data_IF_037820927054
#
_entry.id   IF_037820927054
#
_cell.length_a   1.000
_cell.length_b   1.000
_cell.length_c   1.000
_cell.angle_alpha   90.00
_cell.angle_beta   90.00
_cell.angle_gamma   90.00
#
_symmetry.space_group_name_H-M   'P 1'
#
loop_
_entity.id
_entity.type
_entity.pdbx_description
1 polymer ?
#
# COMPACT_ATOMS: atom_id res chain seq x y z
N UNK A 1 3.38 -29.08 -24.41
CA UNK A 1 2.00 -28.01 -24.28
C UNK A 1 2.63 -27.36 -23.54
N UNK A 2 2.47 -26.12 -23.13
CA UNK A 2 2.36 -25.45 -21.78
C UNK A 2 0.94 -25.82 -20.87
N UNK A 3 1.15 -25.45 -19.62
CA UNK A 3 -0.43 -26.12 -19.03
C UNK A 3 -1.27 -24.97 -19.40
N UNK A 4 -2.42 -25.17 -19.40
CA UNK A 4 -3.73 -23.72 -19.25
C UNK A 4 -3.73 -23.03 -18.07
N UNK A 5 -4.19 -21.75 -18.34
CA UNK A 5 -3.95 -20.71 -16.58
C UNK A 5 -5.07 -21.85 -15.61
N UNK A 6 -5.97 -22.47 -16.12
CA UNK A 6 -7.10 -23.34 -14.74
C UNK A 6 -6.19 -24.33 -14.80
N UNK A 7 -5.37 -25.09 -15.36
CA UNK A 7 -4.12 -26.42 -14.94
C UNK A 7 -4.00 -26.11 -13.99
N UNK A 8 -2.84 -24.89 -14.30
CA UNK A 8 -1.82 -23.86 -13.06
C UNK A 8 -2.98 -23.82 -12.16
N UNK A 9 -3.73 -22.95 -11.76
CA UNK A 9 -4.50 -23.17 -10.61
C UNK A 9 -5.16 -24.02 -10.40
N UNK A 10 -5.62 -25.08 -10.67
CA UNK A 10 -5.56 -26.28 -10.06
C UNK A 10 -4.83 -26.91 -9.29
N UNK A 11 -3.30 -26.94 -9.72
CA UNK A 11 -2.55 -27.77 -9.51
C UNK A 11 -1.74 -26.87 -8.16
N UNK A 12 -1.89 -25.41 -8.31
CA UNK A 12 -1.67 -24.47 -7.19
C UNK A 12 -2.41 -24.72 -5.99
N UNK A 13 -3.92 -24.83 -6.17
CA UNK A 13 -4.71 -25.12 -4.90
C UNK A 13 -4.86 -26.66 -4.63
N UNK A 14 -3.95 -27.35 -5.61
CA UNK A 14 -3.80 -28.90 -4.70
C UNK A 14 -2.67 -28.91 -3.65
N UNK A 15 -1.80 -28.19 -4.23
CA UNK A 15 -0.47 -28.18 -3.56
C UNK A 15 -0.86 -27.51 -1.77
N UNK A 16 -1.23 -26.47 -2.15
CA UNK A 16 -1.57 -25.34 -1.14
C UNK A 16 -2.14 -26.36 -0.10
N UNK A 17 -3.43 -27.15 -0.81
CA UNK A 17 -4.30 -27.78 0.03
C UNK A 17 -3.39 -28.71 1.17
N UNK A 18 -2.62 -29.62 0.15
CA UNK A 18 -1.36 -30.61 0.79
C UNK A 18 -0.33 -29.88 1.42
N UNK A 19 0.20 -28.68 1.30
CA UNK A 19 0.95 -28.17 2.04
C UNK A 19 0.38 -27.61 3.67
N UNK A 20 -0.93 -27.22 3.86
CA UNK A 20 -1.80 -26.82 4.62
C UNK A 20 -2.29 -28.42 5.87
N UNK A 21 -2.48 -29.42 5.00
CA UNK A 21 -2.85 -30.71 5.62
C UNK A 21 -1.28 -31.33 6.65
N UNK A 22 -0.56 -30.68 6.61
CA UNK A 22 1.14 -31.31 6.50
C UNK A 22 0.94 -31.28 8.17
N UNK A 23 1.30 -32.15 9.16
CA UNK A 23 1.66 -31.85 10.64
C UNK A 23 3.35 -31.30 10.34
N UNK A 24 3.99 -31.90 9.46
CA UNK A 24 5.48 -31.49 9.54
C UNK A 24 5.46 -30.01 9.48
N UNK A 25 6.74 -29.51 10.36
CA UNK A 25 6.46 -28.14 11.05
C UNK A 25 7.19 -27.24 9.88
N UNK A 26 6.93 -25.75 9.52
CA UNK A 26 7.17 -25.02 8.31
C UNK A 26 6.96 -25.55 7.13
N UNK A 27 6.17 -26.49 7.02
CA UNK A 27 5.54 -27.39 5.88
C UNK A 27 4.31 -25.99 5.28
N UNK A 28 3.30 -26.06 6.36
CA UNK A 28 2.18 -25.26 5.80
C UNK A 28 2.47 -23.90 6.01
N UNK A 29 3.49 -23.17 6.31
CA UNK A 29 4.07 -21.78 6.21
C UNK A 29 4.61 -21.87 4.46
N UNK A 30 5.65 -22.53 4.38
CA UNK A 30 6.41 -22.86 2.97
C UNK A 30 5.35 -23.04 2.18
N UNK A 31 4.09 -23.73 2.22
CA UNK A 31 3.46 -23.53 1.17
C UNK A 31 2.15 -22.25 0.95
N UNK A 32 2.22 -21.52 2.35
CA UNK A 32 1.82 -20.43 1.63
C UNK A 32 2.08 -19.72 1.61
N UNK A 33 3.79 -19.37 1.35
CA UNK A 33 4.21 -18.25 0.72
C UNK A 33 4.90 -18.33 -0.15
N UNK A 34 4.70 -19.66 -0.83
CA UNK A 34 4.89 -20.17 -2.45
C UNK A 34 3.72 -19.50 -3.16
N UNK A 35 2.46 -19.22 -2.31
CA UNK A 35 1.10 -18.76 -2.99
C UNK A 35 1.77 -17.44 -3.36
N UNK A 36 2.87 -16.61 -3.21
CA UNK A 36 3.07 -15.01 -3.29
C UNK A 36 3.35 -14.63 -4.86
N UNK A 37 4.52 -15.43 -5.40
CA UNK A 37 4.45 -15.36 -6.87
C UNK A 37 3.02 -16.12 -8.15
N UNK A 38 2.75 -16.99 -7.10
CA UNK A 38 1.29 -17.55 -8.29
C UNK A 38 0.33 -17.20 -7.79
N UNK A 39 -0.05 -15.77 -7.14
CA UNK A 39 -1.03 -14.51 -6.76
C UNK A 39 -0.63 -13.44 -7.64
N UNK A 40 1.01 -13.40 -7.59
CA UNK A 40 1.34 -12.22 -8.79
C UNK A 40 1.43 -12.42 -10.21
N UNK A 41 1.78 -13.58 -10.44
CA UNK A 41 1.49 -14.43 -11.74
C UNK A 41 -0.01 -14.38 -12.50
N UNK A 42 -0.85 -14.55 -11.64
CA UNK A 42 -2.02 -14.64 -11.73
C UNK A 42 -2.37 -12.97 -12.32
N UNK A 43 -2.27 -12.58 -11.42
CA UNK A 43 -2.94 -11.04 -11.24
C UNK A 43 -1.86 -10.33 -12.87
N UNK A 44 -1.38 -10.95 -13.68
CA UNK A 44 -1.03 -10.45 -14.65
C UNK A 44 -0.91 -11.27 -16.02
N UNK A 45 -1.64 -12.70 -16.14
CA UNK A 45 -2.08 -13.23 -17.13
C UNK A 45 -4.01 -12.66 -16.99
N UNK A 46 -4.56 -12.19 -16.57
CA UNK A 46 -5.70 -11.91 -16.64
C UNK A 46 -5.65 -10.66 -17.07
N UNK A 47 -4.61 -9.49 -17.78
CA UNK A 47 -4.46 -8.83 -18.42
C UNK A 47 -4.68 -9.11 -20.12
N UNK A 48 -4.61 -10.44 -20.55
CA UNK A 48 -4.13 -11.23 -21.80
C UNK A 48 -5.34 -11.47 -22.22
N UNK A 49 -6.79 -10.97 -21.59
CA UNK A 49 -8.14 -11.49 -22.18
C UNK A 49 -8.60 -10.50 -23.34
N UNK A 50 -8.03 -10.96 -24.34
CA UNK A 50 -8.59 -10.78 -25.96
C UNK A 50 -7.59 -11.48 -26.90
N UNK A 51 -7.82 -13.37 -26.49
CA UNK A 51 -7.41 -14.11 -27.69
C UNK A 51 -9.15 -15.07 -27.18
N UNK A 52 -9.54 -15.81 -28.57
CA UNK A 52 -10.93 -15.98 -28.78
C UNK A 52 -10.73 -17.39 -27.99
N UNK A 53 -11.52 -17.11 -27.11
CA UNK A 53 -11.99 -18.77 -26.06
C UNK A 53 -12.72 -19.71 -27.03
N UNK A 54 -12.76 -19.85 -28.35
CA UNK A 54 -13.05 -20.91 -29.46
C UNK A 54 -12.26 -21.93 -29.72
N UNK A 55 -10.93 -22.02 -29.21
CA UNK A 55 -10.12 -22.98 -29.54
C UNK A 55 -9.47 -23.93 -28.68
N UNK A 56 -9.75 -24.32 -27.54
CA UNK A 56 -9.74 -25.13 -26.46
C UNK A 56 -10.59 -25.06 -25.82
N UNK A 57 -11.72 -26.38 -25.86
CA UNK A 57 -12.98 -26.27 -24.82
C UNK A 57 -12.99 -25.63 -23.38
N UNK A 58 -11.82 -25.16 -23.01
CA UNK A 58 -12.39 -24.26 -21.73
C UNK A 58 -13.57 -24.08 -21.12
N UNK A 59 -13.78 -24.61 -20.34
CA UNK A 59 -14.95 -23.96 -19.92
C UNK A 59 -14.66 -22.51 -19.06
N UNK A 60 -15.49 -21.00 -19.27
CA UNK A 60 -15.07 -20.23 -19.00
C UNK A 60 -15.33 -20.16 -17.34
N UNK A 61 -14.54 -19.47 -16.73
CA UNK A 61 -14.60 -18.51 -15.27
C UNK A 61 -13.72 -20.48 -14.43
N UNK A 62 -13.23 -21.90 -14.58
CA UNK A 62 -13.09 -22.48 -13.97
C UNK A 62 -11.72 -22.17 -13.19
N UNK A 63 -11.18 -21.18 -14.00
CA UNK A 63 -9.88 -20.78 -13.12
C UNK A 63 -10.36 -19.91 -12.23
N UNK A 64 -11.58 -18.94 -11.89
CA UNK A 64 -12.13 -18.30 -10.76
C UNK A 64 -12.55 -19.24 -9.88
N UNK A 65 -12.98 -20.39 -10.08
CA UNK A 65 -13.04 -21.29 -8.93
C UNK A 65 -11.87 -21.83 -8.06
N UNK A 66 -10.85 -21.89 -9.19
CA UNK A 66 -10.06 -22.60 -8.43
C UNK A 66 -9.29 -20.94 -7.75
N UNK A 67 -9.25 -19.69 -7.80
CA UNK A 67 -8.73 -18.50 -7.73
C UNK A 67 -9.84 -18.42 -5.91
N UNK A 68 -10.97 -18.75 -6.37
CA UNK A 68 -11.58 -17.94 -5.06
C UNK A 68 -11.60 -19.60 -3.77
N UNK A 69 -11.06 -20.59 -4.36
CA UNK A 69 -10.86 -21.80 -3.59
C UNK A 69 -9.51 -21.49 -2.99
N UNK A 70 -8.43 -21.17 -3.15
CA UNK A 70 -7.34 -20.91 -3.07
C UNK A 70 -7.78 -19.57 -1.82
N UNK A 71 -8.28 -18.58 -2.59
CA UNK A 71 -8.50 -17.50 -1.14
C UNK A 71 -9.34 -17.73 -0.32
N UNK A 72 -10.03 -19.00 -0.63
CA UNK A 72 -11.38 -19.28 1.30
C UNK A 72 -9.74 -20.01 1.95
N UNK A 73 -8.97 -20.67 1.11
CA UNK A 73 -8.00 -22.08 2.28
C UNK A 73 -7.27 -20.90 2.82
N UNK A 74 -6.80 -19.50 2.34
CA UNK A 74 -5.75 -18.92 3.24
C UNK A 74 -6.65 -18.20 3.90
N UNK A 75 -7.85 -17.78 3.99
CA UNK A 75 -8.54 -17.03 5.02
C UNK A 75 -8.98 -18.18 5.87
N UNK A 76 -9.15 -19.30 5.64
CA UNK A 76 -9.31 -19.99 6.78
C UNK A 76 -7.92 -20.59 7.69
N UNK A 77 -6.56 -20.81 6.80
CA UNK A 77 -5.47 -21.03 7.27
C UNK A 77 -5.67 -19.30 8.20
N UNK A 78 -5.29 -18.24 7.77
CA UNK A 78 -5.42 -17.33 9.01
C UNK A 78 -6.21 -17.21 10.13
N UNK A 79 -7.41 -17.70 9.81
CA UNK A 79 -8.20 -17.99 10.88
C UNK A 79 -8.28 -18.87 11.92
N UNK A 80 -7.81 -20.29 11.24
CA UNK A 80 -7.18 -21.06 12.04
C UNK A 80 -5.81 -20.88 12.63
N UNK A 81 -5.45 -20.65 12.35
CA UNK A 81 -3.78 -20.60 12.13
C UNK A 81 -3.18 -19.91 13.36
N UNK A 82 -1.69 -20.46 14.02
CA UNK A 82 -0.87 -19.77 14.87
C UNK A 82 -0.72 -18.57 14.17
N UNK A 83 0.49 -17.54 15.04
CA UNK A 83 0.72 -16.85 14.72
C UNK A 83 1.81 -16.29 13.59
N UNK A 84 2.69 -17.38 13.40
CA UNK A 84 3.58 -17.59 11.94
C UNK A 84 2.46 -17.89 10.94
N UNK A 85 1.49 -18.83 11.07
CA UNK A 85 0.56 -18.80 9.70
C UNK A 85 -0.59 -18.09 9.34
N UNK A 86 -0.77 -17.21 10.33
CA UNK A 86 -1.20 -15.83 10.34
C UNK A 86 -0.41 -14.44 9.27
N UNK A 87 0.81 -15.11 9.97
CA UNK A 87 1.74 -13.53 9.44
C UNK A 87 2.01 -14.24 7.58
N UNK A 88 2.62 -15.57 7.81
CA UNK A 88 2.58 -15.90 6.51
C UNK A 88 1.57 -15.78 5.28
N UNK A 89 0.23 -15.78 5.67
CA UNK A 89 -0.42 -14.96 4.96
C UNK A 89 -0.68 -13.47 4.54
N UNK A 90 -1.01 -13.10 5.66
CA UNK A 90 -0.44 -10.97 5.51
C UNK A 90 0.81 -11.51 4.65
N UNK A 91 1.80 -11.79 4.66
CA UNK A 91 2.91 -11.73 3.51
C UNK A 91 2.43 -11.86 2.43
N UNK A 92 1.98 -12.55 1.57
CA UNK A 92 1.10 -13.02 0.58
C UNK A 92 0.54 -12.13 -0.15
N UNK A 93 0.12 -11.31 0.86
CA UNK A 93 -1.38 -10.47 0.41
C UNK A 93 -0.47 -8.85 0.02
N UNK A 94 0.39 -8.52 1.30
CA UNK A 94 1.24 -7.80 0.84
C UNK A 94 2.08 -7.72 -0.37
N UNK A 95 2.29 -8.82 -1.46
CA UNK A 95 3.44 -9.17 -1.83
C UNK A 95 2.58 -8.61 -3.03
N UNK A 96 0.79 -9.21 -3.02
CA UNK A 96 0.54 -9.18 -4.61
C UNK A 96 -0.05 -7.94 -4.15
N UNK A 97 -0.46 -7.02 -3.45
CA UNK A 97 -0.30 -5.63 -3.12
C UNK A 97 0.80 -4.71 -3.81
N UNK A 98 1.79 -4.80 -3.03
CA UNK A 98 2.83 -4.22 -3.52
C UNK A 98 3.54 -4.32 -5.54
N UNK A 99 2.85 -5.62 -5.64
CA UNK A 99 3.11 -5.69 -6.99
C UNK A 99 1.82 -5.09 -8.17
N UNK A 100 0.85 -4.73 -7.73
CA UNK A 100 -0.15 -3.68 -7.97
C UNK A 100 0.08 -2.03 -7.99
N UNK A 101 0.40 -1.78 -7.07
CA UNK A 101 1.12 0.07 -7.04
C UNK A 101 2.34 -0.17 -7.71
N UNK A 102 3.02 -0.97 -7.81
CA UNK A 102 4.09 -0.29 -9.10
C UNK A 102 3.62 -0.71 -10.07
N UNK A 103 2.55 -0.84 -10.78
CA UNK A 103 1.90 -1.03 -12.30
C UNK A 103 1.52 0.21 -12.56
N UNK A 104 2.10 1.32 -13.52
CA UNK A 104 1.88 2.36 -14.23
C UNK A 104 0.43 2.39 -14.96
N UNK A 105 -0.14 1.77 -15.03
CA UNK A 105 -1.27 1.17 -15.87
C UNK A 105 -2.85 1.05 -15.65
N UNK A 106 -3.38 2.05 -14.95
CA UNK A 106 -4.71 2.38 -14.63
C UNK A 106 -5.70 1.47 -14.62
N UNK A 107 -5.58 0.45 -16.53
CA UNK A 107 -6.62 -0.49 -17.01
C UNK A 107 -6.37 -2.10 -16.33
N UNK A 108 -6.39 -2.59 -15.35
CA UNK A 108 -6.08 -3.91 -15.36
C UNK A 108 -6.75 -4.11 -13.64
N UNK A 109 -8.08 -4.71 -14.20
CA UNK A 109 -8.32 -4.98 -12.21
C UNK A 109 -7.62 -6.11 -11.87
N UNK A 110 -7.28 -6.08 -10.90
CA UNK A 110 -6.35 -6.67 -10.16
C UNK A 110 -7.24 -8.33 -9.74
N UNK A 111 -6.38 -9.36 -9.59
CA UNK A 111 -7.26 -10.98 -9.11
C UNK A 111 -8.24 -10.58 -7.72
N UNK A 112 -7.68 -9.28 -6.83
CA UNK A 112 -8.42 -9.24 -5.87
C UNK A 112 -9.55 -7.68 -6.02
N UNK A 113 -9.67 -7.56 -7.39
CA UNK A 113 -10.68 -6.79 -7.50
C UNK A 113 -12.23 -7.36 -7.63
N UNK A 114 -13.07 -6.93 -6.75
CA UNK A 114 -14.35 -7.31 -6.36
C UNK A 114 -15.75 -7.87 -7.44
N UNK A 115 -15.24 -7.74 -9.15
CA UNK A 115 -15.93 -8.56 -9.84
C UNK A 115 -15.28 -9.64 -10.06
N UNK A 116 -14.09 -10.04 -9.45
CA UNK A 116 -13.36 -11.45 -9.41
C UNK A 116 -12.94 -12.33 -8.66
N UNK A 117 -13.59 -11.63 -7.09
CA UNK A 117 -13.77 -12.56 -5.72
C UNK A 117 -15.41 -12.97 -5.70
N UNK A 118 -15.85 -13.75 -6.02
CA UNK A 118 -17.03 -14.25 -5.83
C UNK A 118 -17.65 -14.26 -4.22
N UNK A 119 -16.49 -14.96 -3.44
CA UNK A 119 -17.27 -14.98 -1.85
C UNK A 119 -16.25 -14.12 -1.37
N UNK A 120 -15.93 -12.87 -1.80
CA UNK A 120 -15.46 -11.88 -1.02
C UNK A 120 -16.59 -11.65 0.46
N UNK A 121 -17.62 -11.64 0.67
CA UNK A 121 -17.81 -11.32 1.91
C UNK A 121 -17.64 -12.39 2.90
N UNK A 122 -17.79 -13.81 2.77
CA UNK A 122 -17.07 -15.24 3.45
C UNK A 122 -15.86 -14.81 3.53
N UNK A 123 -14.80 -14.39 2.93
CA UNK A 123 -13.46 -13.70 3.47
C UNK A 123 -13.18 -13.40 4.37
N UNK A 124 -14.19 -11.81 4.12
CA UNK A 124 -14.25 -10.86 4.99
C UNK A 124 -14.62 -11.15 6.58
N UNK A 125 -15.91 -12.10 6.38
CA UNK A 125 -16.40 -12.76 7.81
C UNK A 125 -15.40 -13.61 8.19
N UNK A 126 -14.92 -14.15 7.72
CA UNK A 126 -13.49 -15.24 8.59
C UNK A 126 -12.49 -14.25 8.74
N UNK A 127 -11.86 -13.49 7.86
CA UNK A 127 -10.99 -12.03 8.87
C UNK A 127 -11.55 -11.50 10.03
N UNK A 128 -12.33 -10.74 9.84
CA UNK A 128 -13.60 -10.45 10.92
C UNK A 128 -13.55 -11.07 11.90
N UNK A 129 -13.88 -12.62 12.22
CA UNK A 129 -13.64 -13.10 13.66
C UNK A 129 -12.44 -12.85 14.04
N UNK A 130 -11.20 -13.37 13.70
CA UNK A 130 -9.98 -13.28 14.02
C UNK A 130 -10.10 -11.53 14.64
N UNK A 131 -10.09 -10.41 13.65
CA UNK A 131 -9.91 -9.52 14.53
C UNK A 131 -11.17 -9.34 15.72
N UNK A 132 -12.42 -9.76 15.98
CA UNK A 132 -13.29 -9.56 17.04
C UNK A 132 -12.52 -10.28 17.92
N UNK A 133 -12.27 -11.52 17.79
CA UNK A 133 -11.52 -12.58 18.91
C UNK A 133 -10.55 -12.85 19.21
N UNK A 134 -10.19 -12.15 18.50
CA UNK A 134 -8.44 -12.37 18.25
C UNK A 134 -7.38 -11.59 19.63
N UNK A 135 -6.20 -11.41 19.73
CA UNK A 135 -5.27 -10.76 20.40
C UNK A 135 -4.72 -9.47 19.67
N UNK A 136 -3.93 -8.57 20.79
CA UNK A 136 -3.29 -7.39 19.72
C UNK A 136 -2.76 -8.15 18.41
N UNK A 137 -2.08 -9.16 18.56
CA UNK A 137 -1.31 -9.05 17.35
C UNK A 137 -2.42 -9.43 16.22
N UNK A 138 -3.53 -10.83 16.47
CA UNK A 138 -4.17 -10.80 15.55
C UNK A 138 -5.24 -9.81 15.11
N UNK A 139 -5.35 -9.09 15.73
CA UNK A 139 -6.07 -8.11 15.84
C UNK A 139 -5.13 -6.99 14.29
N UNK A 140 -4.07 -6.50 14.45
CA UNK A 140 -3.09 -5.79 13.93
C UNK A 140 -3.04 -6.64 12.41
N UNK A 141 -2.64 -8.25 12.25
CA UNK A 141 -2.28 -8.83 11.28
C UNK A 141 -4.06 -8.58 10.88
N UNK A 142 -5.31 -8.72 11.07
CA UNK A 142 -6.57 -8.51 10.43
C UNK A 142 -7.01 -7.40 9.72
N UNK A 143 -6.35 -6.33 10.32
CA UNK A 143 -6.49 -5.01 10.08
C UNK A 143 -5.08 -4.97 8.59
N UNK A 144 -3.88 -5.39 8.63
CA UNK A 144 -3.07 -4.96 7.49
C UNK A 144 -4.31 -6.23 6.36
N UNK A 145 -4.73 -7.31 6.88
CA UNK A 145 -5.34 -8.03 5.70
C UNK A 145 -6.89 -7.44 4.82
N UNK A 146 -7.47 -6.76 5.76
CA UNK A 146 -8.53 -5.59 5.10
C UNK A 146 -7.51 -4.51 4.60
N UNK A 147 -6.80 -3.87 4.33
CA UNK A 147 -6.20 -3.23 4.04
C UNK A 147 -6.07 -3.82 2.24
N UNK A 148 -4.99 -4.83 2.85
CA UNK A 148 -4.30 -5.82 1.30
C UNK A 148 -5.85 -6.01 0.29
N UNK A 149 -7.33 -6.11 0.76
CA UNK A 149 -8.62 -6.64 0.30
C UNK A 149 -9.30 -5.30 0.34
N UNK A 150 -8.53 -4.02 -0.05
CA UNK A 150 -9.61 -2.82 -0.10
C UNK A 150 -10.52 -2.61 -1.31
N UNK A 151 -10.08 -3.08 -2.34
CA UNK A 151 -10.54 -3.44 -3.73
C UNK A 151 -12.18 -4.02 -3.74
N UNK A 152 -12.64 -5.02 -2.77
CA UNK A 152 -13.75 -5.60 -2.20
C UNK A 152 -14.63 -5.06 -0.97
N UNK A 153 -12.99 -4.85 0.19
CA UNK A 153 -13.67 -4.85 1.44
C UNK A 153 -14.22 -3.54 1.84
N UNK A 154 -14.23 -2.31 0.87
CA UNK A 154 -14.43 -1.26 0.72
C UNK A 154 -16.38 -0.38 1.05
N UNK A 155 -16.52 -1.64 0.07
CA UNK A 155 -18.59 -1.50 0.35
C UNK A 155 -19.02 -2.36 1.87
N UNK A 156 -18.34 -2.59 2.25
CA UNK A 156 -18.73 -3.62 3.79
C UNK A 156 -18.08 -2.03 5.01
N UNK A 157 -19.42 -1.69 5.01
CA UNK A 157 -19.75 -0.82 6.30
C UNK A 157 -19.17 -0.92 7.57
N UNK A 158 -19.40 -2.27 8.11
CA UNK A 158 -18.97 -2.95 9.42
C UNK A 158 -17.04 -2.72 9.24
N UNK A 159 -16.33 -3.06 8.07
CA UNK A 159 -15.06 -3.21 7.82
C UNK A 159 -15.08 -2.00 8.13
N UNK A 160 -15.26 -0.74 7.07
CA UNK A 160 -14.78 0.51 7.68
C UNK A 160 -15.03 0.99 8.53
N UNK A 161 -16.02 0.75 9.35
CA UNK A 161 -15.98 0.74 10.68
C UNK A 161 -15.16 -0.01 11.63
N UNK A 162 -14.48 -0.72 11.40
CA UNK A 162 -13.56 -1.21 12.37
C UNK A 162 -12.10 -0.07 11.79
N UNK A 163 -11.81 -0.36 10.73
CA UNK A 163 -10.69 0.30 10.39
C UNK A 163 -10.76 1.45 11.49
N UNK A 164 -11.89 2.40 11.31
CA UNK A 164 -12.09 3.78 11.49
C UNK A 164 -11.99 3.57 13.13
N UNK A 165 -12.17 3.08 13.91
CA UNK A 165 -12.25 2.68 14.93
C UNK A 165 -11.07 2.46 15.83
N UNK A 166 -10.08 1.49 14.74
CA UNK A 166 -9.17 0.87 15.00
C UNK A 166 -8.27 2.12 15.67
N UNK A 167 -8.24 3.63 14.33
CA UNK A 167 -7.10 4.69 14.60
C UNK A 167 -7.04 5.51 15.68
N UNK A 168 -8.11 5.58 17.10
CA UNK A 168 -8.46 6.03 18.23
C UNK A 168 -7.95 4.40 19.28
N UNK A 169 -7.17 3.36 19.16
CA UNK A 169 -6.86 2.24 19.75
C UNK A 169 -6.11 2.95 20.64
N UNK A 170 -6.10 2.53 21.98
CA UNK A 170 -4.80 2.61 23.19
C UNK A 170 -3.12 2.21 22.14
N UNK A 171 -3.74 1.44 21.16
CA UNK A 171 -2.54 0.39 21.07
C UNK A 171 -1.61 0.71 19.47
N UNK A 172 -0.19 1.17 19.58
CA UNK A 172 0.31 1.89 18.83
C UNK A 172 0.30 0.87 17.33
N UNK A 173 0.91 -0.43 17.42
CA UNK A 173 0.73 -1.84 16.49
C UNK A 173 -0.64 -1.32 15.54
N UNK A 174 -2.07 -1.17 16.50
CA UNK A 174 -2.92 -1.51 16.12
C UNK A 174 -4.07 -0.45 15.28
N UNK A 175 -3.72 1.08 15.72
CA UNK A 175 -3.35 2.34 14.94
C UNK A 175 -3.08 2.36 13.64
N UNK A 176 -1.51 1.87 13.65
CA UNK A 176 -0.41 1.91 12.59
C UNK A 176 -1.04 0.64 11.66
N UNK A 177 -1.32 -0.13 11.87
CA UNK A 177 -2.11 -1.23 10.90
C UNK A 177 -3.24 -0.63 10.50
N UNK A 178 -4.42 0.17 11.50
CA UNK A 178 -5.38 0.64 10.79
C UNK A 178 -5.21 1.76 9.95
N UNK A 179 -3.84 2.46 10.15
CA UNK A 179 -3.47 3.82 8.98
C UNK A 179 -3.10 3.08 7.97
N UNK A 180 -2.32 2.20 7.41
CA UNK A 180 -2.06 1.51 6.76
C UNK A 180 -3.48 0.74 5.67
N UNK A 181 -4.60 0.28 6.45
CA UNK A 181 -5.65 -0.56 5.92
C UNK A 181 -6.67 1.25 5.33
N UNK A 182 -6.70 1.97 6.30
CA UNK A 182 -7.68 3.41 5.77
C UNK A 182 -6.89 3.89 4.70
N UNK A 183 -5.69 4.10 4.65
CA UNK A 183 -4.84 4.52 2.96
C UNK A 183 -5.51 3.93 2.20
N UNK A 184 -5.34 2.42 2.31
CA UNK A 184 -5.92 1.67 1.17
C UNK A 184 -7.13 1.76 0.83
N UNK A 185 -7.88 2.08 1.61
CA UNK A 185 -9.44 2.08 1.46
C UNK A 185 -9.73 3.97 0.69
N UNK A 186 -8.57 4.75 1.23
CA UNK A 186 -8.73 6.24 0.57
C UNK A 186 -8.41 6.12 -1.15
N UNK A 187 -7.49 5.21 -1.56
CA UNK A 187 -7.06 5.03 -2.65
C UNK A 187 -8.21 5.08 -3.62
N UNK A 188 -9.46 4.17 -2.99
CA UNK A 188 -10.50 4.32 -4.07
C UNK A 188 -12.02 4.51 -3.88
N UNK A 189 -12.02 4.96 -2.30
CA UNK A 189 -13.36 5.58 -1.79
C UNK A 189 -12.99 7.45 -1.43
N UNK A 190 -14.01 8.21 -2.10
CA UNK A 190 -14.04 9.55 -1.59
C UNK A 190 -14.63 9.71 -0.27
N UNK A 191 -15.46 9.42 0.13
CA UNK A 191 -16.97 9.57 0.93
C UNK A 191 -15.52 8.83 2.55
N UNK A 192 -15.51 7.86 2.19
CA UNK A 192 -14.14 7.08 3.46
C UNK A 192 -12.83 8.13 3.57
N UNK A 193 -12.63 8.75 2.42
CA UNK A 193 -10.95 9.43 2.25
C UNK A 193 -11.52 10.50 3.21
N UNK A 194 -13.19 11.37 2.55
CA UNK A 194 -13.13 12.75 3.86
C UNK A 194 -13.04 12.55 4.98
N UNK A 195 -13.21 11.27 5.27
CA UNK A 195 -13.07 11.19 6.65
C UNK A 195 -12.57 11.06 7.65
N UNK A 196 -11.28 10.06 6.74
CA UNK A 196 -10.15 9.41 7.52
C UNK A 196 -9.02 11.15 7.51
N UNK A 197 -9.03 11.92 6.13
CA UNK A 197 -8.42 12.95 6.20
C UNK A 197 -8.93 13.70 7.62
N UNK A 198 -9.93 13.85 7.95
CA UNK A 198 -10.28 14.60 9.32
C UNK A 198 -9.81 14.06 10.59
N UNK A 199 -9.75 12.70 10.59
CA UNK A 199 -8.87 11.77 11.74
C UNK A 199 -7.66 12.12 12.01
N UNK A 200 -6.58 11.95 10.46
CA UNK A 200 -5.24 12.43 10.27
C UNK A 200 -5.21 13.41 10.86
N UNK A 201 -6.29 14.83 10.64
CA UNK A 201 -5.88 15.97 10.60
C UNK A 201 -5.69 16.11 12.33
N UNK A 202 -6.60 15.26 13.05
CA UNK A 202 -6.71 15.59 14.72
C UNK A 202 -5.09 14.65 15.28
N UNK A 203 -5.23 13.71 14.88
CA UNK A 203 -4.11 12.71 15.16
C UNK A 203 -2.59 13.51 15.12
N UNK A 204 -2.60 14.40 13.32
CA UNK A 204 -1.55 14.84 13.89
C UNK A 204 -0.93 15.99 14.67
N UNK A 205 -2.40 16.84 15.16
CA UNK A 205 -2.30 17.99 16.00
C UNK A 205 -2.72 17.37 17.08
N UNK A 206 -3.05 15.55 17.70
CA UNK A 206 -3.06 15.48 19.45
C UNK A 206 -1.54 15.69 20.26
N UNK A 207 -1.29 15.75 20.77
CA UNK A 207 -0.13 15.60 21.97
C UNK A 207 -0.51 14.39 22.58
N UNK A 208 -1.71 13.74 22.40
CA UNK A 208 -1.31 11.97 23.25
C UNK A 208 -0.85 11.25 21.92
N UNK A 209 -0.58 11.75 20.60
CA UNK A 209 -0.52 10.66 19.36
C UNK A 209 1.34 11.29 19.26
N UNK A 210 1.71 9.63 19.43
CA UNK A 210 3.20 9.10 19.42
C UNK A 210 3.69 9.68 18.39
N UNK A 211 5.12 10.06 17.88
CA UNK A 211 5.73 10.18 17.14
C UNK A 211 5.67 9.40 16.42
N UNK A 212 5.94 7.86 16.33
CA UNK A 212 5.50 6.81 15.05
C UNK A 212 4.17 6.82 14.33
N UNK A 213 3.13 7.30 15.35
CA UNK A 213 1.48 7.30 14.85
C UNK A 213 1.84 8.70 13.74
N UNK A 214 2.12 9.64 14.11
CA UNK A 214 2.59 10.72 13.35
C UNK A 214 2.98 10.66 12.06
N UNK A 215 4.23 10.02 12.07
CA UNK A 215 4.80 9.61 10.86
C UNK A 215 3.92 8.64 10.03
N UNK A 216 3.29 7.88 10.78
CA UNK A 216 2.29 7.00 10.02
C UNK A 216 1.42 7.47 8.92
N UNK A 217 0.81 8.51 9.98
CA UNK A 217 -0.51 9.33 9.65
C UNK A 217 0.24 10.25 8.68
N UNK A 218 1.40 11.09 8.40
CA UNK A 218 1.86 11.93 7.58
C UNK A 218 1.81 10.90 5.91
N UNK A 219 2.54 9.64 6.22
CA UNK A 219 3.06 8.84 5.21
C UNK A 219 1.64 8.55 4.22
N UNK A 220 0.23 8.81 4.88
CA UNK A 220 -1.14 8.50 4.40
C UNK A 220 -1.71 9.57 3.30
N UNK A 221 -1.06 11.01 3.58
CA UNK A 221 -1.23 11.74 2.63
C UNK A 221 -1.19 11.51 0.94
N UNK A 222 -0.06 11.08 1.11
CA UNK A 222 -0.18 9.94 -0.05
C UNK A 222 -0.75 9.36 -0.80
N UNK A 223 -1.53 8.92 -0.31
CA UNK A 223 -2.79 7.93 -0.84
C UNK A 223 -4.41 8.46 -1.00
N UNK A 224 -4.40 9.82 -0.65
CA UNK A 224 -5.72 10.58 -1.31
C UNK A 224 -5.54 10.63 -2.70
N UNK A 225 -5.32 9.82 -3.48
CA UNK A 225 -5.66 9.58 -4.78
C UNK A 225 -7.02 9.39 -5.37
N UNK A 226 -7.63 8.81 -5.19
CA UNK A 226 -9.22 8.93 -5.60
C UNK A 226 -10.13 9.82 -6.38
N UNK A 227 -9.84 10.61 -5.99
CA UNK A 227 -10.43 12.19 -6.88
C UNK A 227 -9.74 13.22 -6.62
N UNK A 228 -9.74 14.33 -7.40
CA UNK A 228 -9.37 15.57 -7.68
C UNK A 228 -9.79 15.85 -6.60
N UNK A 229 -11.08 16.15 -6.05
CA UNK A 229 -11.51 16.85 -5.17
C UNK A 229 -10.99 16.58 -3.53
N UNK A 230 -10.84 15.16 -3.07
CA UNK A 230 -10.21 14.53 -2.06
C UNK A 230 -8.65 14.61 -2.24
N UNK A 231 -8.15 14.99 -3.17
CA UNK A 231 -6.26 15.13 -3.31
C UNK A 231 -6.58 16.98 -3.25
N UNK A 232 -7.29 17.51 -3.61
CA UNK A 232 -6.80 18.83 -3.31
C UNK A 232 -7.14 19.37 -1.39
N UNK A 233 -8.09 18.93 -1.63
CA UNK A 233 -8.30 19.16 0.11
C UNK A 233 -7.34 18.48 1.05
N UNK A 234 -6.70 17.32 1.08
CA UNK A 234 -5.86 16.35 1.66
C UNK A 234 -4.49 17.28 1.20
N UNK A 235 -3.97 17.73 0.06
CA UNK A 235 -3.21 18.60 -0.43
C UNK A 235 -3.25 20.24 0.97
N UNK A 236 -4.25 20.92 0.79
CA UNK A 236 -4.04 22.29 1.13
C UNK A 236 -4.00 21.60 3.03
N UNK A 237 -4.56 21.03 3.44
CA UNK A 237 -4.44 20.44 4.77
C UNK A 237 -3.12 19.51 5.12
N UNK A 238 -2.43 19.44 4.89
CA UNK A 238 -1.10 18.83 4.23
C UNK A 238 -0.25 20.38 4.93
N UNK A 239 -0.42 20.85 3.62
CA UNK A 239 0.44 22.48 3.93
C UNK A 239 0.20 23.09 5.09
N UNK A 240 -1.12 23.62 5.51
CA UNK A 240 -1.15 23.69 7.08
C UNK A 240 -0.29 23.11 8.24
N UNK A 241 -0.40 21.66 8.19
CA UNK A 241 0.34 20.88 9.27
C UNK A 241 1.76 21.48 9.09
N UNK A 242 2.19 21.36 7.92
CA UNK A 242 3.98 21.38 7.28
C UNK A 242 4.23 23.17 8.17
N UNK A 243 3.16 24.08 8.21
CA UNK A 243 3.28 25.25 8.17
C UNK A 243 3.09 25.66 9.67
N UNK A 244 2.83 24.18 10.66
CA UNK A 244 2.58 24.66 11.94
C UNK A 244 3.16 23.54 12.77
N UNK A 245 4.20 23.26 11.97
CA UNK A 245 5.30 21.96 12.21
C UNK A 245 6.81 22.33 12.39
N UNK A 246 7.08 22.09 14.18
CA UNK A 246 8.37 22.48 14.09
C UNK A 246 9.82 20.91 13.79
N UNK A 247 8.70 20.07 13.76
CA UNK A 247 9.33 18.73 14.10
C UNK A 247 9.85 18.45 12.71
N UNK A 248 11.34 18.25 12.03
CA UNK A 248 12.05 17.64 11.43
C UNK A 248 11.47 16.44 10.55
N UNK A 249 11.51 15.20 11.26
CA UNK A 249 10.59 14.39 10.82
C UNK A 249 9.79 14.37 9.96
N UNK A 250 8.70 14.89 11.04
CA UNK A 250 7.36 15.44 9.82
C UNK A 250 7.21 16.18 9.12
N UNK A 251 8.05 16.96 9.07
CA UNK A 251 7.74 18.21 7.71
C UNK A 251 8.66 17.12 6.70
N UNK A 252 9.88 15.94 6.94
CA UNK A 252 10.29 15.85 5.65
C UNK A 252 9.28 14.59 5.07
N UNK A 253 8.59 13.79 5.98
CA UNK A 253 7.79 13.08 5.46
C UNK A 253 6.41 13.67 4.52
N UNK A 254 5.92 14.43 5.60
CA UNK A 254 4.95 15.22 4.48
C UNK A 254 5.19 15.74 3.49
N UNK A 255 6.74 16.46 3.23
CA UNK A 255 6.91 16.98 1.61
C UNK A 255 7.05 15.76 1.10
N UNK A 256 7.59 14.98 1.11
CA UNK A 256 7.40 13.83 0.44
C UNK A 256 6.15 13.40 0.14
N UNK A 257 5.10 13.18 0.72
CA UNK A 257 3.94 12.64 0.81
C UNK A 257 3.42 13.39 -0.18
N UNK A 258 3.17 14.98 0.30
CA UNK A 258 2.49 16.01 -0.68
C UNK A 258 2.92 15.97 -2.00
N UNK A 259 4.36 15.74 -2.39
CA UNK A 259 4.66 15.44 -3.88
C UNK A 259 4.67 13.99 -4.32
N UNK A 260 4.58 13.27 -3.22
CA UNK A 260 3.78 11.84 -4.32
C UNK A 260 2.48 12.33 -4.22
N UNK A 261 1.50 12.81 -3.71
CA UNK A 261 -0.03 13.53 -4.07
C UNK A 261 -0.02 14.06 -4.97
N UNK A 262 0.55 15.62 -4.80
CA UNK A 262 0.98 16.35 -6.47
C UNK A 262 0.79 15.79 -7.29
N UNK A 263 1.59 14.63 -7.58
CA UNK A 263 2.58 14.36 -8.67
C UNK A 263 0.94 13.46 -9.58
N UNK A 264 -0.20 13.30 -9.03
CA UNK A 264 -1.42 12.75 -9.95
C UNK A 264 -1.91 14.24 -10.75
N UNK A 265 -1.95 14.98 -10.58
CA UNK A 265 -2.65 15.88 -11.44
C UNK A 265 -1.54 17.27 -11.63
N UNK A 266 -1.66 17.46 -12.91
CA UNK A 266 -0.54 18.81 -13.30
C UNK A 266 -0.77 20.08 -12.98
N UNK A 267 -1.78 20.44 -12.20
CA UNK A 267 -2.59 21.85 -11.48
C UNK A 267 -1.75 21.43 -10.00
N UNK A 268 -2.10 20.29 -9.42
CA UNK A 268 -1.49 20.00 -8.11
C UNK A 268 0.18 20.36 -8.35
N UNK A 269 0.89 19.66 -9.18
CA UNK A 269 2.05 19.79 -9.43
C UNK A 269 3.26 21.29 -9.36
N UNK A 270 2.30 21.62 -10.16
CA UNK A 270 2.81 23.39 -10.35
C UNK A 270 2.40 24.00 -9.30
N UNK A 271 1.67 23.86 -8.51
CA UNK A 271 1.25 24.67 -6.99
C UNK A 271 2.25 24.06 -6.19
N UNK A 272 2.72 23.07 -6.10
CA UNK A 272 3.99 22.33 -5.15
C UNK A 272 5.05 22.77 -5.37
N UNK A 273 5.28 22.60 -6.77
CA UNK A 273 6.95 23.14 -7.17
C UNK A 273 7.10 24.94 -6.89
N UNK A 274 6.12 25.50 -7.05
CA UNK A 274 5.96 27.24 -6.35
C UNK A 274 6.06 27.06 -4.91
N UNK A 275 5.30 26.02 -4.20
CA UNK A 275 5.71 26.04 -2.94
C UNK A 275 7.13 25.05 -2.50
N UNK A 276 7.57 24.66 -2.59
CA UNK A 276 8.61 23.84 -2.50
C UNK A 276 9.89 24.85 -3.28
N UNK A 277 10.13 26.02 -3.87
CA UNK A 277 10.67 26.94 -4.27
C UNK A 277 10.89 27.58 -3.32
N UNK A 278 9.65 28.15 -3.02
CA UNK A 278 9.42 28.99 -2.27
C UNK A 278 9.75 28.85 -0.66
N UNK A 279 9.77 27.39 0.00
CA UNK A 279 9.73 26.91 1.39
C UNK A 279 11.46 26.73 1.27
N UNK A 280 12.29 26.57 0.22
CA UNK A 280 14.27 26.62 0.12
C UNK A 280 14.41 28.21 0.42
N UNK A 281 13.55 29.33 0.48
CA UNK A 281 13.98 30.50 0.66
C UNK A 281 13.95 30.38 2.65
N UNK A 282 13.77 29.71 3.14
CA UNK A 282 13.31 29.55 4.95
C UNK A 282 14.91 29.23 5.64
N UNK A 283 15.11 29.75 6.91
CA UNK A 283 16.19 28.72 7.38
C UNK A 283 15.55 27.58 7.19
N UNK A 284 16.34 26.56 6.31
CA UNK A 284 16.01 25.09 6.76
C UNK A 284 17.27 24.24 7.50
N UNK A 285 17.33 23.16 7.86
CA UNK A 285 19.03 22.40 8.24
C UNK A 285 18.91 21.27 6.83
N UNK A 286 20.46 21.00 7.10
CA UNK A 286 20.56 20.44 5.53
C UNK A 286 19.82 19.00 5.14
N UNK A 287 19.19 18.65 6.43
CA UNK A 287 18.52 16.92 5.98
C UNK A 287 16.67 18.31 5.43
N UNK A 288 16.21 18.96 5.88
CA UNK A 288 14.90 19.74 5.34
C UNK A 288 15.50 19.82 3.59
N UNK A 289 16.23 20.58 3.87
CA UNK A 289 16.66 21.46 2.25
C UNK A 289 16.96 20.19 1.28
N UNK A 290 17.56 19.31 1.38
CA UNK A 290 18.17 18.29 0.53
C UNK A 290 16.57 17.28 0.93
N UNK A 291 16.03 16.95 1.11
CA UNK A 291 14.24 16.76 1.05
C UNK A 291 13.38 17.63 -0.21
N UNK A 292 13.61 18.92 -0.02
CA UNK A 292 13.28 19.68 -0.78
C UNK A 292 13.57 19.70 -1.91
N UNK A 293 14.96 19.33 -2.34
CA UNK A 293 15.53 19.57 -3.42
C UNK A 293 15.07 18.01 -4.62
N UNK A 294 14.89 16.97 -3.25
CA UNK A 294 14.80 15.52 -3.85
C UNK A 294 13.15 15.39 -4.32
N UNK A 295 12.30 16.09 -3.53
CA UNK A 295 11.00 16.19 -4.17
C UNK A 295 10.67 17.12 -5.70
N UNK A 296 11.56 18.33 -5.92
CA UNK A 296 11.84 18.81 -6.95
C UNK A 296 11.89 18.01 -7.87
N UNK A 297 13.09 17.27 -7.91
CA UNK A 297 13.57 16.15 -8.66
C UNK A 297 12.49 14.78 -9.37
N UNK A 298 11.83 14.76 -8.02
CA UNK A 298 10.88 13.74 -8.30
C UNK A 298 9.65 13.91 -9.04
N UNK A 299 9.19 15.17 -9.22
CA UNK A 299 8.11 16.23 -9.59
C UNK A 299 8.23 16.31 -11.26
N UNK A 300 10.23 16.64 -11.33
CA UNK A 300 10.40 16.91 -12.18
C UNK A 300 10.44 15.45 -13.69
N UNK A 301 10.70 14.55 -12.77
CA UNK A 301 10.83 13.30 -13.29
C UNK A 301 10.00 12.95 -13.57
N UNK A 302 8.69 12.83 -13.02
CA UNK A 302 7.49 12.42 -13.38
C UNK A 302 6.45 13.05 -14.34
N UNK A 303 6.68 14.24 -14.95
CA UNK A 303 6.15 15.28 -15.21
C UNK A 303 6.96 16.10 -16.49
N UNK A 304 7.36 16.00 -17.25
CA UNK A 304 8.33 16.29 -18.26
C UNK A 304 7.40 17.33 -18.94
N UNK A 305 6.63 17.93 -18.84
CA UNK A 305 6.07 18.86 -19.63
C UNK A 305 6.28 19.75 -18.28
N UNK A 306 6.63 20.00 -17.33
CA UNK A 306 6.64 21.01 -16.54
C UNK A 306 8.55 21.60 -16.87
N UNK A 307 8.65 20.65 -17.41
CA UNK A 307 10.05 22.00 -18.25
C UNK A 307 9.90 22.49 -19.05
N UNK A 308 8.32 22.50 -19.69
CA UNK A 308 8.46 23.86 -20.17
C UNK A 308 8.12 25.39 -19.54
N UNK A 309 7.79 25.21 -18.40
CA UNK A 309 7.50 26.40 -17.57
C UNK A 309 8.63 26.60 -16.77
N UNK A 310 9.96 25.63 -16.86
CA UNK A 310 11.05 26.53 -16.43
C UNK A 310 12.04 27.22 -17.12
N UNK A 311 12.10 27.38 -18.66
CA UNK A 311 12.32 27.55 -19.52
C UNK A 311 12.12 29.22 -19.72
N UNK A 312 11.42 29.67 -18.83
CA UNK A 312 10.89 31.29 -19.03
C UNK A 312 11.83 32.09 -17.98
N UNK A 313 12.27 31.85 -16.99
CA UNK A 313 12.86 32.34 -15.76
C UNK A 313 13.62 31.86 -14.90
N UNK A 314 14.60 30.73 -15.32
CA UNK A 314 16.26 30.60 -15.00
C UNK A 314 17.11 30.44 -15.60
N UNK A 315 17.66 31.61 -16.07
CA UNK A 315 19.45 31.38 -16.21
C UNK A 315 20.17 31.20 -15.25
N UNK A 316 20.48 30.30 -15.05
CA UNK A 316 21.76 30.02 -13.89
C UNK A 316 23.06 30.70 -14.39
N UNK A 317 23.47 31.34 -13.62
CA UNK A 317 25.18 31.82 -13.67
C UNK A 317 26.10 30.22 -13.27
N UNK A 318 26.51 29.91 -14.51
CA UNK A 318 27.65 29.32 -14.37
C UNK A 318 27.61 27.66 -13.97
N UNK A 319 27.60 26.94 -15.00
CA UNK A 319 27.64 25.33 -15.51
C UNK A 319 28.55 24.90 -14.36
N UNK A 320 27.99 24.21 -13.57
CA UNK A 320 28.69 23.12 -12.41
C UNK A 320 27.77 21.90 -13.26
N UNK A 321 27.68 21.02 -13.76
CA UNK A 321 26.86 19.79 -13.77
C UNK A 321 27.45 18.85 -12.55
N UNK A 322 26.76 18.55 -11.92
CA UNK A 322 27.22 17.19 -10.59
C UNK A 322 26.72 16.48 -11.26
N UNK A 323 27.40 15.57 -11.92
CA UNK A 323 26.89 14.28 -12.15
C UNK A 323 27.05 12.80 -10.98
N UNK A 324 26.24 12.91 -10.44
CA UNK A 324 25.56 12.04 -9.69
C UNK A 324 25.83 10.05 -10.43
N UNK A 325 26.66 9.40 -9.62
CA UNK A 325 26.43 8.27 -10.05
C UNK A 325 25.58 7.38 -10.26
N UNK A 326 25.62 6.61 -11.42
CA UNK A 326 24.81 4.97 -11.74
C UNK A 326 24.81 4.13 -10.73
N UNK A 327 25.70 3.94 -10.07
CA UNK A 327 25.51 3.03 -8.53
C UNK A 327 24.95 3.65 -7.50
N UNK A 328 24.47 5.25 -7.53
CA UNK A 328 23.82 5.42 -6.31
C UNK A 328 22.64 5.67 -6.74
N UNK A 329 22.10 5.48 -7.76
CA UNK A 329 20.63 5.30 -9.10
C UNK A 329 19.88 4.35 -8.60
N UNK A 330 20.47 3.27 -8.62
CA UNK A 330 20.34 1.55 -8.87
C UNK A 330 19.65 1.50 -7.06
N UNK A 331 20.52 2.00 -6.23
CA UNK A 331 19.98 1.35 -4.60
C UNK A 331 18.56 2.27 -4.04
N UNK A 332 17.98 3.59 -4.97
CA UNK A 332 16.85 3.87 -5.02
C UNK A 332 15.69 3.90 -5.33
N UNK A 333 15.77 2.79 -6.19
CA UNK A 333 14.41 2.60 -7.34
C UNK A 333 13.41 1.34 -6.60
N UNK A 334 14.15 1.21 -5.11
CA UNK A 334 13.74 0.12 -4.47
C UNK A 334 12.57 0.92 -2.90
N UNK A 335 13.39 1.68 -2.41
CA UNK A 335 13.52 1.83 -1.14
C UNK A 335 11.85 2.87 -0.94
N UNK A 336 11.27 3.06 -1.71
CA UNK A 336 10.27 3.91 -0.83
C UNK A 336 8.87 3.06 -0.45
N UNK A 337 8.84 1.96 -0.91
CA UNK A 337 7.48 1.22 -0.32
C UNK A 337 8.72 -0.28 0.22
N UNK A 338 9.91 -0.08 0.75
CA UNK A 338 10.72 -0.94 1.60
C UNK A 338 10.81 -0.39 2.79
N UNK A 339 10.30 1.05 2.90
CA UNK A 339 9.64 1.62 4.45
C UNK A 339 8.63 1.02 4.68
N UNK A 340 7.23 1.03 4.14
CA UNK A 340 6.39 0.36 4.61
C UNK A 340 6.52 -1.41 5.02
N UNK A 341 7.19 -2.28 4.22
CA UNK A 341 8.27 -2.80 4.79
C UNK A 341 8.76 -3.39 6.01
N UNK A 342 9.52 -2.36 5.97
CA UNK A 342 9.95 -1.98 7.79
C UNK A 342 9.79 -1.56 8.56
N UNK A 343 8.45 -0.97 8.21
CA UNK A 343 7.68 -0.42 9.02
C UNK A 343 7.26 -1.87 9.41
N UNK A 344 6.42 -2.51 8.90
CA UNK A 344 5.43 -3.89 8.81
C UNK A 344 6.76 -4.63 9.64
N UNK A 345 7.93 -4.86 9.07
CA UNK A 345 8.92 -5.41 10.10
C UNK A 345 9.25 -4.57 11.26
N UNK A 346 9.14 -3.85 11.40
CA UNK A 346 9.75 -3.18 13.17
C UNK A 346 7.88 -3.10 13.71
N UNK A 347 7.42 -3.15 13.16
CA UNK A 347 5.92 -3.64 14.12
C UNK A 347 5.53 -4.90 14.17
N UNK A 348 6.06 -5.74 13.69
CA UNK A 348 6.70 -7.35 14.18
C UNK A 348 7.71 -7.61 14.43
N UNK A 349 8.83 -6.84 14.88
CA UNK A 349 9.94 -6.52 15.27
C UNK A 349 10.27 -7.11 17.40
N UNK A 350 9.31 -7.15 17.37
CA UNK A 350 8.70 -7.23 18.88
C UNK A 350 8.87 -8.75 19.08
N UNK A 351 8.51 -9.37 17.71
CA UNK A 351 8.32 -10.89 18.23
C UNK A 351 9.33 -12.02 17.84
N UNK A 352 9.99 -12.06 18.19
CA UNK A 352 11.56 -12.71 17.98
C UNK A 352 11.96 -13.19 17.02
N UNK A 353 10.38 -13.68 15.92
CA UNK A 353 10.21 -14.56 14.75
C UNK A 353 10.99 -13.87 13.42
N UNK A 354 11.00 -12.82 13.82
CA UNK A 354 11.29 -11.66 12.69
C UNK A 354 12.50 -11.68 12.19
N UNK A 355 13.74 -12.03 12.84
CA UNK A 355 15.38 -11.57 12.24
C UNK A 355 16.12 -12.96 11.15
N UNK A 356 15.35 -13.70 10.86
CA UNK A 356 15.66 -14.57 9.97
C UNK A 356 15.33 -14.85 8.29
N UNK A 357 14.62 -13.43 8.11
CA UNK A 357 13.90 -13.62 6.54
C UNK A 357 13.59 -11.95 6.96
N UNK A 358 14.97 -11.47 6.33
CA UNK A 358 14.80 -10.54 5.39
C UNK A 358 16.42 -11.05 4.20
#
# INVERSE_FOLDING_TARGET
MEPTCAACAMEWSIQLEKGLRSCKPGVPVKAILQMGPHLQRWSRELESGIVPNGMFDLVPGEDELFANAILLRLADAFRGGNTEIKLSVVRVFLIERKHHDNRKHKQCKGLLSMARVANHLELLKRVKSVFNDGDSESKTLALVLFGCWADFANDNAQIRYLILSSLVSPHDCEVRASLFAAGCFCEISDDFACITLEMLFNIMNSPAASLPIKLAAARIFAKFRCSYSVAKKAYKIGLELISNSSNEDILVIMLFSLSKLASISTLLTSNHVEFLVSFLERQLTSHVRETVLRCIYFLFRNKPSLKLYSNTSFEVPDGQYMELSPSEYEAWKGDWTDDEMLELNKLFSHSEVLNCIV
#
